data_IF_093574682983
#
_entry.id   IF_093574682983
#
_cell.length_a   1.000
_cell.length_b   1.000
_cell.length_c   1.000
_cell.angle_alpha   90.00
_cell.angle_beta   90.00
_cell.angle_gamma   90.00
#
_symmetry.space_group_name_H-M   'P 1'
#
loop_
_entity.id
_entity.type
_entity.pdbx_description
1 polymer ?
#
# COMPACT_ATOMS: atom_id res chain seq x y z
N UNK A 1 8.69 -7.82 -1.58
CA UNK A 1 8.26 -7.39 -1.11
C UNK A 1 9.15 -8.67 0.22
N UNK A 2 8.93 -9.69 0.29
CA UNK A 2 9.07 -10.56 1.33
C UNK A 2 10.78 -10.73 1.69
N UNK A 3 11.74 -10.12 0.25
CA UNK A 3 12.90 -10.34 0.35
C UNK A 3 13.24 -8.61 1.22
N UNK A 4 12.45 -7.69 0.90
CA UNK A 4 13.02 -6.24 1.33
C UNK A 4 12.75 -6.64 2.59
N UNK A 5 11.46 -7.08 3.45
CA UNK A 5 11.71 -7.31 4.66
C UNK A 5 12.31 -8.22 5.84
N UNK A 6 12.87 -9.06 4.93
CA UNK A 6 14.30 -9.97 5.61
C UNK A 6 15.38 -9.21 5.24
N UNK A 7 15.75 -8.44 4.45
CA UNK A 7 17.21 -7.83 4.04
C UNK A 7 17.09 -6.77 5.09
N UNK A 8 15.59 -6.52 5.39
CA UNK A 8 15.49 -5.00 6.17
C UNK A 8 15.50 -5.45 7.85
N UNK A 9 14.88 -6.50 8.53
CA UNK A 9 14.31 -6.92 9.90
C UNK A 9 15.51 -8.44 10.05
N UNK A 10 16.44 -8.63 8.88
CA UNK A 10 17.18 -10.02 9.42
C UNK A 10 16.33 -11.42 9.35
N UNK A 11 15.65 -11.18 9.87
CA UNK A 11 14.71 -12.29 10.39
C UNK A 11 13.26 -12.86 10.15
N UNK A 12 12.67 -13.61 9.88
CA UNK A 12 11.49 -13.73 9.92
C UNK A 12 10.55 -13.76 11.37
N UNK A 13 11.73 -14.29 12.44
CA UNK A 13 10.82 -13.74 14.26
C UNK A 13 11.04 -11.87 14.14
N UNK A 14 12.06 -11.77 13.63
CA UNK A 14 12.24 -10.02 14.11
C UNK A 14 10.91 -9.08 13.44
N UNK A 15 10.38 -9.63 12.35
CA UNK A 15 9.74 -9.49 10.94
C UNK A 15 8.19 -9.63 11.78
N UNK A 16 7.90 -11.07 12.43
CA UNK A 16 6.94 -11.33 13.11
C UNK A 16 6.52 -10.09 14.05
N UNK A 17 7.81 -10.08 15.07
CA UNK A 17 7.98 -9.34 16.25
C UNK A 17 7.61 -7.67 15.77
N UNK A 18 7.68 -7.48 14.71
CA UNK A 18 7.82 -5.97 14.05
C UNK A 18 6.11 -5.57 13.58
N UNK A 19 5.52 -6.31 13.05
CA UNK A 19 4.14 -6.40 12.44
C UNK A 19 3.42 -6.94 13.68
N UNK A 20 3.65 -7.26 14.49
CA UNK A 20 2.81 -8.21 15.25
C UNK A 20 2.22 -9.44 15.09
N UNK A 21 2.73 -10.60 13.99
CA UNK A 21 2.12 -11.18 13.60
C UNK A 21 2.82 -12.58 13.69
N UNK A 22 1.99 -13.92 13.97
CA UNK A 22 2.42 -15.19 14.27
C UNK A 22 3.38 -15.71 13.30
N UNK A 23 3.25 -15.52 11.84
CA UNK A 23 3.74 -16.93 11.16
C UNK A 23 4.54 -15.39 10.02
N UNK A 24 5.16 -14.89 10.24
CA UNK A 24 6.10 -14.50 8.64
C UNK A 24 6.67 -15.45 7.35
N UNK A 25 6.63 -16.53 7.94
CA UNK A 25 7.14 -17.26 7.03
C UNK A 25 6.27 -17.69 5.98
N UNK A 26 5.33 -17.39 6.08
CA UNK A 26 4.65 -17.36 4.74
C UNK A 26 4.07 -16.19 3.74
N UNK A 27 4.65 -15.00 4.16
CA UNK A 27 4.95 -14.25 3.26
C UNK A 27 5.91 -14.30 2.25
N UNK A 28 6.48 -15.55 1.93
CA UNK A 28 7.06 -16.10 0.62
C UNK A 28 5.96 -16.53 -0.08
N UNK A 29 5.01 -16.46 0.03
CA UNK A 29 4.21 -16.59 -0.63
C UNK A 29 3.07 -15.59 -1.14
N UNK A 30 2.70 -14.57 0.10
CA UNK A 30 2.10 -13.70 -0.24
C UNK A 30 2.24 -13.12 0.90
N UNK A 31 2.73 -11.77 1.27
CA UNK A 31 2.39 -10.33 2.17
C UNK A 31 1.00 -10.06 2.72
N UNK A 32 0.61 -10.03 3.77
CA UNK A 32 -1.12 -9.48 3.94
C UNK A 32 -1.05 -8.09 3.64
N UNK A 33 -1.94 -7.34 2.95
CA UNK A 33 -2.31 -6.27 2.74
C UNK A 33 -1.86 -5.06 3.85
N UNK A 34 -2.02 -5.59 4.98
CA UNK A 34 -1.67 -4.45 5.85
C UNK A 34 -0.47 -3.98 6.50
N UNK A 35 0.31 -5.46 5.89
CA UNK A 35 2.01 -5.07 6.13
C UNK A 35 2.40 -4.31 5.09
N UNK A 36 1.99 -4.87 3.80
CA UNK A 36 2.05 -3.83 2.49
C UNK A 36 1.90 -2.16 2.57
N UNK A 37 0.51 -2.04 3.38
CA UNK A 37 0.48 -0.63 3.80
C UNK A 37 1.29 0.04 4.95
N UNK A 38 1.78 -0.41 6.05
CA UNK A 38 2.73 0.07 6.57
C UNK A 38 4.14 0.22 6.22
N UNK A 39 4.64 -1.20 5.17
CA UNK A 39 5.62 -0.71 5.05
C UNK A 39 5.73 0.75 3.76
N UNK A 40 4.75 0.68 3.26
CA UNK A 40 4.31 1.98 2.30
C UNK A 40 4.23 3.08 3.07
N UNK A 41 4.27 3.52 4.67
CA UNK A 41 4.11 4.27 5.07
C UNK A 41 5.50 4.53 6.06
N UNK A 42 6.32 3.52 5.50
CA UNK A 42 7.99 3.82 6.67
C UNK A 42 8.88 4.15 5.61
N UNK A 43 9.69 5.40 5.52
CA UNK A 43 10.29 5.63 4.79
C UNK A 43 11.26 5.11 4.46
N UNK A 44 12.06 3.88 5.47
CA UNK A 44 13.19 3.25 5.61
C UNK A 44 12.94 1.80 4.61
N UNK A 45 11.68 1.54 4.77
CA UNK A 45 11.51 0.35 3.88
C UNK A 45 11.38 1.07 2.24
N UNK A 46 11.91 0.22 1.56
CA UNK A 46 11.86 0.76 0.03
C UNK A 46 10.95 0.13 -0.37
N UNK A 47 9.88 0.39 -0.25
CA UNK A 47 8.51 -0.65 -0.86
C UNK A 47 7.05 0.76 -1.18
N UNK A 48 6.84 0.63 -2.55
CA UNK A 48 5.69 1.45 -2.37
C UNK A 48 4.24 0.37 -2.55
N UNK A 49 3.46 0.63 -1.62
CA UNK A 49 2.34 -0.14 -2.35
C UNK A 49 1.49 -0.06 -3.63
N UNK A 50 1.13 -0.93 -4.24
CA UNK A 50 0.54 -0.94 -5.48
C UNK A 50 -0.59 -1.79 -5.08
N UNK A 51 -1.55 -1.06 -5.29
CA UNK A 51 -3.06 -1.42 -4.92
C UNK A 51 -3.44 -2.74 -6.20
N UNK A 52 -2.97 -3.00 -7.09
CA UNK A 52 -3.57 -4.34 -8.22
C UNK A 52 -3.15 -5.50 -7.69
N UNK A 53 -1.45 -5.44 -6.77
CA UNK A 53 -1.21 -6.82 -6.18
C UNK A 53 -1.92 -6.77 -5.33
N UNK A 54 -3.13 -6.87 -4.66
CA UNK A 54 -3.97 -6.73 -3.69
C UNK A 54 -5.53 -7.01 -4.36
N UNK A 55 -5.69 -6.77 -5.24
CA UNK A 55 -7.08 -6.82 -6.10
C UNK A 55 -7.96 -5.68 -5.36
N UNK A 56 -7.35 -4.38 -5.41
CA UNK A 56 -8.00 -3.44 -5.30
C UNK A 56 -7.84 -2.69 -6.39
N UNK A 57 -9.11 -1.91 -7.35
CA UNK A 57 -9.40 -1.16 -8.31
C UNK A 57 -8.60 0.02 -7.76
N UNK A 58 -7.41 0.12 -8.43
CA UNK A 58 -6.64 1.72 -8.43
C UNK A 58 -7.85 3.37 -8.99
N UNK A 59 -8.63 2.85 -10.00
CA UNK A 59 -9.82 3.28 -10.75
C UNK A 59 -10.34 4.05 -9.95
N UNK A 60 -11.07 3.59 -8.94
CA UNK A 60 -12.37 3.78 -8.25
C UNK A 60 -11.83 5.17 -7.11
N UNK A 61 -10.34 5.24 -6.96
CA UNK A 61 -9.97 6.22 -6.31
C UNK A 61 -9.28 7.86 -6.91
N UNK A 62 -9.90 7.90 -8.84
CA UNK A 62 -9.55 8.84 -9.44
C UNK A 62 -10.77 9.84 -9.08
N UNK A 63 -9.91 10.84 -8.36
CA UNK A 63 -10.45 12.50 -8.09
C UNK A 63 -10.54 13.01 -9.11
N UNK A 64 -11.64 12.82 -10.06
CA UNK A 64 -11.83 13.77 -10.99
C UNK A 64 -12.08 15.03 -10.62
N UNK A 65 -11.24 16.03 -10.41
CA UNK A 65 -10.88 17.34 -10.03
C UNK A 65 -11.37 18.49 -11.11
N UNK A 66 -12.16 17.98 -12.01
CA UNK A 66 -13.13 18.19 -13.35
C UNK A 66 -13.88 19.71 -12.05
N UNK A 67 -13.25 20.73 -11.96
CA UNK A 67 -14.14 21.71 -11.95
C UNK A 67 -15.19 22.12 -12.19
N UNK A 68 -16.59 22.36 -11.67
CA UNK A 68 -17.62 22.61 -12.41
C UNK A 68 -17.38 24.22 -13.31
N UNK A 69 -17.12 24.26 -14.60
CA UNK A 69 -17.68 25.35 -15.19
C UNK A 69 -18.87 25.74 -14.92
N UNK A 70 -19.27 27.02 -13.90
CA UNK A 70 -20.01 27.51 -13.46
C UNK A 70 -20.66 27.71 -14.86
N UNK A 71 -22.22 27.16 -15.01
CA UNK A 71 -22.41 27.80 -16.30
C UNK A 71 -22.70 29.01 -15.92
N UNK A 72 -22.53 30.11 -17.12
CA UNK A 72 -22.56 31.89 -17.27
C UNK A 72 -23.95 31.95 -17.55
N UNK A 73 -24.68 32.19 -16.73
CA UNK A 73 -26.20 32.60 -17.05
C UNK A 73 -26.45 33.80 -17.81
N UNK A 74 -26.71 33.03 -19.37
CA UNK A 74 -26.50 34.91 -20.25
C UNK A 74 -28.73 35.03 -19.89
N UNK A 75 -28.21 35.67 -19.28
CA UNK A 75 -29.48 36.87 -19.25
C UNK A 75 -28.98 38.25 -20.08
N UNK A 76 -29.72 38.90 -20.69
CA UNK A 76 -29.69 39.53 -21.81
C UNK A 76 -30.17 39.45 -23.09
#
# INVERSE_FOLDING_TARGET
>A
MYQILINHFGTEAKISQAFGVTRAQHFKNRVPEHVALLCHLDPHIPYTYNPDDFGRNSAALTLDLAKPQQATERTG
#
